data_IF_181630719438
#
_entry.id   IF_181630719438
#
_cell.length_a   1.000
_cell.length_b   1.000
_cell.length_c   1.000
_cell.angle_alpha   90.00
_cell.angle_beta   90.00
_cell.angle_gamma   90.00
#
_symmetry.space_group_name_H-M   'P 1'
#
loop_
_entity.id
_entity.type
_entity.pdbx_description
1 polymer ?
#
# COMPACT_ATOMS: atom_id res chain seq x y z
N UNK A 1 3.99 -15.21 20.42
CA UNK A 1 4.29 -15.84 21.84
C UNK A 1 5.66 -16.72 21.88
N UNK A 2 6.66 -16.94 20.96
CA UNK A 2 7.40 -18.42 20.60
C UNK A 2 8.71 -17.51 20.62
N UNK A 3 9.24 -16.40 20.61
CA UNK A 3 10.23 -15.62 20.56
C UNK A 3 10.08 -14.34 21.85
N UNK A 4 9.15 -15.13 23.08
CA UNK A 4 9.18 -14.28 24.07
C UNK A 4 10.13 -15.13 25.16
N UNK A 5 10.93 -14.73 25.93
CA UNK A 5 11.94 -15.46 27.13
C UNK A 5 11.57 -14.65 28.31
N UNK A 6 11.43 -15.57 29.56
CA UNK A 6 11.44 -14.87 30.61
C UNK A 6 12.60 -15.82 31.62
N UNK A 7 13.27 -14.87 32.11
CA UNK A 7 14.80 -15.02 32.59
C UNK A 7 14.23 -14.78 34.47
N UNK A 8 14.54 -15.90 35.31
CA UNK A 8 14.75 -15.48 36.58
C UNK A 8 15.54 -16.23 37.29
N UNK A 9 16.13 -14.91 38.21
CA UNK A 9 17.71 -14.75 38.53
C UNK A 9 17.62 -14.08 40.10
N UNK A 10 18.69 -14.67 40.98
CA UNK A 10 18.33 -14.14 42.09
C UNK A 10 18.73 -12.51 42.25
N UNK A 11 18.37 -12.24 43.12
CA UNK A 11 18.46 -10.50 43.06
C UNK A 11 20.00 -10.59 43.96
N UNK A 12 20.96 -9.43 43.28
CA UNK A 12 22.39 -9.78 44.04
C UNK A 12 22.12 -8.11 45.26
N UNK A 13 21.13 -7.30 44.78
CA UNK A 13 20.98 -6.85 46.30
C UNK A 13 20.10 -6.61 47.30
N UNK A 14 19.06 -7.29 46.98
CA UNK A 14 18.15 -7.56 47.53
C UNK A 14 17.78 -9.32 48.06
N UNK A 15 19.16 -9.91 48.94
CA UNK A 15 18.14 -10.89 49.41
C UNK A 15 17.13 -11.60 49.82
N UNK A 16 16.87 -12.93 48.66
CA UNK A 16 16.04 -13.54 48.96
C UNK A 16 14.47 -12.95 47.73
N UNK A 17 14.72 -12.37 47.49
CA UNK A 17 13.62 -11.51 45.85
C UNK A 17 14.92 -12.48 44.67
N UNK A 18 13.80 -12.46 43.43
CA UNK A 18 14.50 -12.70 42.19
C UNK A 18 13.89 -11.71 41.30
N UNK A 19 14.59 -11.42 40.08
CA UNK A 19 14.47 -10.46 38.86
C UNK A 19 13.79 -11.12 37.85
N UNK A 20 12.63 -10.84 37.73
CA UNK A 20 12.19 -11.69 36.59
C UNK A 20 12.37 -10.75 35.07
N UNK A 21 13.32 -10.95 34.45
CA UNK A 21 13.33 -10.40 33.07
C UNK A 21 12.44 -10.94 32.03
N UNK A 22 11.78 -9.97 31.28
CA UNK A 22 11.01 -10.14 30.13
C UNK A 22 12.06 -10.02 28.89
N UNK A 23 12.28 -10.99 27.92
CA UNK A 23 12.78 -10.87 26.90
C UNK A 23 12.10 -10.74 25.39
N UNK A 24 12.59 -10.56 24.38
CA UNK A 24 11.80 -10.34 23.14
C UNK A 24 12.43 -10.16 22.09
N UNK A 25 12.90 -11.34 21.21
CA UNK A 25 13.82 -11.59 20.41
C UNK A 25 14.96 -11.37 20.67
N UNK A 26 15.44 -11.62 22.30
CA UNK A 26 16.27 -11.40 22.65
C UNK A 26 17.14 -10.45 22.99
N UNK A 27 16.09 -9.16 23.26
CA UNK A 27 16.18 -7.81 23.56
C UNK A 27 15.57 -7.89 25.21
N UNK A 28 16.24 -7.47 26.16
CA UNK A 28 15.32 -7.21 27.57
C UNK A 28 14.06 -6.05 27.09
N UNK A 29 12.93 -6.04 27.27
CA UNK A 29 11.74 -5.64 27.39
C UNK A 29 10.65 -5.04 28.97
N UNK A 30 11.02 -5.82 29.93
CA UNK A 30 10.46 -5.54 31.51
C UNK A 30 11.90 -6.05 32.22
N UNK A 31 11.83 -5.63 33.32
CA UNK A 31 12.46 -6.09 34.43
C UNK A 31 11.17 -5.70 35.88
N UNK A 32 11.00 -6.83 37.03
CA UNK A 32 10.84 -7.03 37.89
C UNK A 32 11.08 -7.64 38.71
N UNK A 33 11.13 -7.02 39.92
CA UNK A 33 11.18 -7.98 41.41
C UNK A 33 10.40 -8.37 41.88
N UNK A 34 10.18 -9.44 42.24
CA UNK A 34 9.29 -10.38 43.19
C UNK A 34 10.41 -11.23 44.07
N UNK A 35 9.34 -12.47 44.79
CA UNK A 35 9.64 -13.36 46.09
C UNK A 35 8.90 -14.38 45.09
N UNK A 36 7.05 -13.99 45.12
CA UNK A 36 5.98 -14.56 44.48
C UNK A 36 5.65 -14.20 42.96
N UNK A 37 5.01 -15.12 42.50
CA UNK A 37 4.22 -14.75 41.32
C UNK A 37 3.21 -13.65 41.49
N UNK A 38 2.54 -13.33 42.92
CA UNK A 38 1.52 -12.24 42.94
C UNK A 38 2.20 -10.82 42.97
N UNK A 39 3.52 -10.91 43.23
CA UNK A 39 4.65 -9.83 43.17
C UNK A 39 4.91 -8.90 41.78
N UNK A 40 4.42 -9.72 40.60
CA UNK A 40 4.80 -9.68 39.64
C UNK A 40 3.52 -9.12 38.71
N UNK A 41 3.52 -7.80 37.86
CA UNK A 41 2.44 -7.33 37.17
C UNK A 41 2.93 -7.93 35.40
N UNK A 42 1.50 -7.75 35.01
CA UNK A 42 1.80 -7.98 33.56
C UNK A 42 1.91 -6.64 33.14
N UNK A 43 2.68 -7.27 32.17
CA UNK A 43 3.66 -6.72 30.79
C UNK A 43 2.87 -6.64 29.38
N UNK A 44 3.03 -5.84 28.14
CA UNK A 44 2.88 -5.73 27.40
C UNK A 44 3.34 -7.10 26.44
N UNK A 45 4.16 -8.06 27.21
CA UNK A 45 4.76 -9.32 26.68
C UNK A 45 4.10 -10.47 27.12
N UNK A 46 3.56 -10.05 28.64
CA UNK A 46 3.36 -11.87 29.59
C UNK A 46 2.36 -11.30 30.79
N UNK A 47 1.24 -11.93 30.70
CA UNK A 47 0.82 -12.17 31.75
C UNK A 47 0.96 -13.01 32.54
N UNK A 48 1.60 -12.96 33.96
CA UNK A 48 1.49 -13.73 35.21
C UNK A 48 0.91 -13.87 35.56
N UNK A 49 0.53 -15.34 35.74
CA UNK A 49 -1.01 -16.20 36.47
C UNK A 49 -0.20 -17.17 37.18
N UNK A 50 -0.70 -17.51 38.29
CA UNK A 50 -0.30 -18.44 39.26
C UNK A 50 -0.54 -18.14 40.72
N UNK A 51 0.24 -19.28 41.95
CA UNK A 51 0.49 -18.64 43.04
C UNK A 51 1.68 -19.60 43.54
N UNK A 52 2.62 -19.22 44.06
CA UNK A 52 3.85 -19.73 44.53
C UNK A 52 4.81 -18.98 44.44
N UNK A 53 5.76 -19.02 45.35
CA UNK A 53 7.47 -18.77 45.23
C UNK A 53 7.90 -19.24 43.52
N UNK A 54 8.81 -17.94 43.37
CA UNK A 54 9.53 -18.15 42.16
C UNK A 54 10.95 -18.94 42.31
N UNK A 55 11.22 -19.38 41.08
CA UNK A 55 12.48 -19.92 41.33
C UNK A 55 13.13 -19.64 40.20
N UNK A 56 14.85 -19.95 40.00
CA UNK A 56 15.55 -19.32 38.98
C UNK A 56 15.07 -20.35 37.56
N UNK A 57 15.33 -19.92 36.74
CA UNK A 57 15.07 -20.18 35.35
C UNK A 57 16.58 -19.86 34.41
N UNK A 58 17.59 -20.52 33.66
CA UNK A 58 18.15 -20.13 33.02
C UNK A 58 17.54 -19.58 31.32
N UNK A 59 16.07 -19.37 31.75
CA UNK A 59 15.48 -18.66 29.91
C UNK A 59 14.18 -20.05 29.92
N UNK A 60 12.98 -19.49 30.24
CA UNK A 60 11.96 -20.00 29.88
C UNK A 60 11.34 -19.41 28.46
N UNK A 61 11.84 -20.48 27.49
CA UNK A 61 10.92 -19.82 26.12
C UNK A 61 9.60 -20.31 26.46
N UNK A 62 8.70 -19.02 26.20
CA UNK A 62 6.99 -19.54 25.58
C UNK A 62 7.05 -20.19 24.93
N UNK A 63 5.88 -21.28 24.84
CA UNK A 63 5.53 -22.43 24.08
C UNK A 63 4.23 -22.29 23.85
N UNK A 64 3.53 -23.01 22.46
CA UNK A 64 2.13 -23.18 22.53
C UNK A 64 1.25 -22.15 22.21
N UNK A 65 2.13 -20.94 21.46
CA UNK A 65 1.32 -19.62 21.01
C UNK A 65 0.99 -20.10 20.04
N UNK A 66 -0.53 -19.94 19.35
CA UNK A 66 -0.94 -20.42 17.75
C UNK A 66 -1.78 -19.22 17.46
N UNK A 67 -0.94 -18.57 16.19
CA UNK A 67 -2.12 -17.45 15.48
C UNK A 67 -3.53 -18.14 15.32
N UNK A 68 -3.99 -17.50 15.50
CA UNK A 68 -5.84 -17.69 15.97
C UNK A 68 -6.08 -17.78 14.46
N UNK A 69 -7.09 -18.37 14.22
CA UNK A 69 -7.82 -18.83 13.09
C UNK A 69 -7.98 -17.46 11.82
N UNK A 70 -7.78 -17.19 10.87
CA UNK A 70 -8.18 -15.78 10.10
C UNK A 70 -9.29 -16.35 9.07
N UNK A 71 -10.40 -15.83 9.45
CA UNK A 71 -11.67 -15.89 8.47
C UNK A 71 -11.65 -14.98 8.14
N UNK A 72 -12.69 -15.06 7.07
CA UNK A 72 -13.18 -13.89 5.90
C UNK A 72 -14.01 -12.55 6.72
N UNK A 73 -14.57 -13.30 7.63
CA UNK A 73 -15.09 -11.97 8.77
C UNK A 73 -14.13 -11.26 9.17
N UNK A 74 -12.73 -11.66 10.02
CA UNK A 74 -11.84 -10.74 10.76
C UNK A 74 -11.48 -9.90 9.19
N UNK A 75 -11.00 -10.16 7.54
CA UNK A 75 -10.41 -9.65 6.58
C UNK A 75 -12.07 -8.28 6.65
N UNK A 76 -13.23 -8.69 6.75
CA UNK A 76 -14.57 -7.73 6.70
C UNK A 76 -14.51 -6.34 7.76
N UNK A 77 -13.87 -7.25 9.02
CA UNK A 77 -14.03 -6.13 10.21
C UNK A 77 -12.91 -5.18 10.25
N UNK A 78 -11.66 -5.74 9.75
CA UNK A 78 -10.30 -5.27 9.07
C UNK A 78 -10.94 -3.92 8.56
N UNK A 79 -11.19 -3.99 7.22
CA UNK A 79 -11.53 -3.44 6.06
C UNK A 79 -12.76 -2.22 6.82
N UNK A 80 -13.37 -2.47 7.53
CA UNK A 80 -14.37 -1.53 8.50
C UNK A 80 -13.52 -0.54 9.28
N UNK A 81 -12.61 -1.43 10.00
CA UNK A 81 -11.96 -0.67 10.83
C UNK A 81 -11.11 0.55 10.27
N UNK A 82 -10.13 0.15 9.09
CA UNK A 82 -9.49 0.88 8.35
C UNK A 82 -10.11 2.09 7.32
N UNK A 83 -11.31 1.55 7.27
CA UNK A 83 -12.03 3.27 6.67
C UNK A 83 -12.33 4.46 6.82
N UNK A 84 -12.60 4.32 8.06
CA UNK A 84 -12.46 5.99 8.81
C UNK A 84 -10.99 6.59 8.54
N UNK A 85 -9.79 6.40 8.04
CA UNK A 85 -8.39 6.51 8.18
C UNK A 85 -8.28 6.90 6.63
N UNK A 86 -7.30 7.76 6.39
CA UNK A 86 -6.49 8.55 5.16
C UNK A 86 -5.50 7.72 4.83
N UNK A 87 -5.79 6.47 3.76
CA UNK A 87 -4.51 5.75 2.64
C UNK A 87 -4.77 5.86 1.34
N UNK A 88 -3.68 6.00 0.68
CA UNK A 88 -3.62 5.89 -0.28
C UNK A 88 -3.33 4.34 -1.12
N UNK A 89 -2.94 3.24 -0.59
CA UNK A 89 -2.32 1.84 -1.03
C UNK A 89 -2.95 1.19 0.39
N UNK A 90 -3.39 0.22 -0.28
CA UNK A 90 -3.37 -0.86 0.41
C UNK A 90 -3.03 -2.15 -0.15
N UNK A 91 -2.67 -3.16 0.63
CA UNK A 91 -1.95 -4.46 0.04
C UNK A 91 -2.71 -5.41 1.17
N UNK A 92 -3.03 -6.30 0.34
CA UNK A 92 -4.06 -7.91 1.20
C UNK A 92 -2.90 -8.99 0.67
N UNK A 93 -2.26 -9.31 1.56
CA UNK A 93 -1.36 -10.79 1.11
C UNK A 93 -2.07 -12.09 1.50
N UNK A 94 -3.29 -12.22 0.78
CA UNK A 94 -4.30 -13.66 0.23
C UNK A 94 -4.34 -14.23 -0.69
N UNK A 95 -4.39 -15.69 -0.59
CA UNK A 95 -4.72 -16.40 -2.00
C UNK A 95 -6.21 -16.65 -2.23
N UNK A 96 -6.71 -16.41 -0.89
CA UNK A 96 -8.38 -16.36 -0.74
C UNK A 96 -8.89 -16.07 -1.91
N UNK A 97 -9.96 -15.96 -2.94
CA UNK A 97 -10.73 -15.52 -4.06
C UNK A 97 -11.74 -14.58 -3.59
N UNK A 98 -12.35 -15.02 -2.38
CA UNK A 98 -13.46 -14.80 -1.63
C UNK A 98 -12.67 -13.05 -0.89
N UNK A 99 -11.67 -13.09 -0.17
CA UNK A 99 -11.22 -11.79 0.46
C UNK A 99 -10.53 -10.84 -0.69
N UNK A 100 -10.20 -11.50 -1.86
CA UNK A 100 -9.61 -10.58 -2.88
C UNK A 100 -11.12 -9.81 -3.36
N UNK A 101 -11.98 -10.24 -3.70
CA UNK A 101 -13.56 -9.91 -4.07
C UNK A 101 -13.73 -9.05 -3.43
N UNK A 102 -13.93 -9.18 -1.69
CA UNK A 102 -14.50 -8.59 -0.50
C UNK A 102 -13.70 -6.83 -0.91
N UNK A 103 -12.20 -7.50 -0.76
CA UNK A 103 -11.44 -6.19 -1.29
C UNK A 103 -11.70 -5.11 -2.05
N UNK A 104 -11.89 -6.01 -3.27
CA UNK A 104 -11.82 -5.34 -4.41
C UNK A 104 -13.20 -4.53 -3.98
N UNK A 105 -14.44 -4.73 -4.05
CA UNK A 105 -15.54 -4.17 -3.69
C UNK A 105 -14.80 -2.98 -2.53
N UNK A 106 -14.68 -3.22 -1.67
CA UNK A 106 -14.85 -1.97 -0.67
C UNK A 106 -13.93 -0.95 -1.35
N UNK A 107 -13.12 -1.16 -2.13
CA UNK A 107 -12.13 -0.16 -2.88
C UNK A 107 -12.72 0.48 -4.11
N UNK A 108 -14.14 -0.27 -4.42
CA UNK A 108 -14.81 0.19 -5.47
C UNK A 108 -15.81 0.93 -4.64
N UNK A 109 -16.18 0.83 -3.59
CA UNK A 109 -17.16 1.73 -2.95
C UNK A 109 -16.45 3.14 -2.33
N UNK A 110 -15.00 2.80 -2.12
CA UNK A 110 -14.65 4.33 -1.53
C UNK A 110 -14.25 4.81 -3.03
N UNK A 111 -13.73 4.81 -3.86
CA UNK A 111 -14.16 5.40 -5.09
C UNK A 111 -15.15 6.12 -5.38
N UNK A 112 -16.35 5.25 -5.31
CA UNK A 112 -17.71 5.72 -5.33
C UNK A 112 -18.00 6.81 -4.58
N UNK A 113 -17.50 6.77 -3.08
CA UNK A 113 -17.45 8.39 -2.07
C UNK A 113 -16.54 9.36 -2.45
N UNK A 114 -15.48 9.40 -3.79
CA UNK A 114 -14.04 10.32 -4.07
C UNK A 114 -13.37 9.88 -3.35
N UNK A 115 -13.03 8.59 -2.72
CA UNK A 115 -11.50 8.18 -2.37
C UNK A 115 -10.87 7.80 -3.11
N UNK A 116 -9.91 8.27 -4.04
CA UNK A 116 -9.35 7.01 -4.58
C UNK A 116 -8.17 6.26 -3.99
N UNK A 117 -7.56 5.36 -3.97
CA UNK A 117 -6.71 4.70 -3.43
C UNK A 117 -6.77 3.33 -4.35
N UNK A 118 -4.96 2.66 -4.18
CA UNK A 118 -4.90 1.44 -5.03
C UNK A 118 -5.02 0.36 -4.25
N UNK A 119 -5.29 -0.65 -4.56
CA UNK A 119 -5.05 -1.93 -4.08
C UNK A 119 -4.24 -3.15 -4.67
N UNK A 120 -3.31 -3.51 -3.79
CA UNK A 120 -2.26 -4.83 -4.72
C UNK A 120 -2.61 -6.12 -4.28
N UNK A 121 -3.18 -6.83 -4.62
CA UNK A 121 -3.39 -8.29 -4.62
C UNK A 121 -2.86 -9.20 -5.52
N UNK A 122 -2.24 -10.53 -5.48
CA UNK A 122 -1.70 -11.61 -5.81
C UNK A 122 -2.98 -12.30 -6.86
N UNK A 123 -2.25 -12.64 -8.27
CA UNK A 123 -2.64 -13.34 -8.76
C UNK A 123 -4.60 -13.15 -9.36
N UNK A 124 -5.57 -11.87 -9.81
CA UNK A 124 -6.81 -11.50 -9.64
C UNK A 124 -6.91 -10.42 -10.43
N UNK A 125 -6.16 -10.45 -12.24
CA UNK A 125 -6.59 -9.50 -13.28
C UNK A 125 -8.02 -9.49 -13.58
N UNK A 126 -8.89 -10.14 -12.89
CA UNK A 126 -10.36 -10.58 -13.05
C UNK A 126 -10.72 -8.98 -12.44
N UNK A 127 -10.04 -8.34 -11.55
CA UNK A 127 -10.65 -7.12 -10.92
C UNK A 127 -10.96 -5.97 -11.82
N UNK A 128 -10.57 -6.00 -13.40
CA UNK A 128 -10.39 -4.85 -14.31
C UNK A 128 -10.84 -3.19 -13.90
N UNK A 129 -9.76 -3.32 -13.01
CA UNK A 129 -9.97 -1.74 -12.41
C UNK A 129 -8.34 -1.21 -12.01
N UNK A 130 -8.55 -0.02 -12.96
CA UNK A 130 -7.22 1.17 -12.70
C UNK A 130 -7.12 1.10 -10.84
N UNK A 131 -7.94 0.84 -9.86
CA UNK A 131 -7.59 0.55 -9.08
C UNK A 131 -7.07 -0.57 -8.04
N UNK A 132 -6.78 -1.68 -8.47
CA UNK A 132 -6.88 -2.68 -9.11
C UNK A 132 -4.84 -3.13 -9.37
N UNK A 133 -4.12 -3.21 -8.55
CA UNK A 133 -2.67 -3.64 -9.25
C UNK A 133 -2.90 -5.73 -8.72
N UNK A 134 -2.64 -6.53 -9.86
CA UNK A 134 -2.25 -7.67 -9.74
C UNK A 134 -1.13 -8.18 -9.82
N UNK A 135 -0.22 -9.39 -8.73
CA UNK A 135 1.42 -9.49 -8.80
C UNK A 135 1.19 -10.89 -9.27
N UNK A 136 1.20 -11.43 -10.34
CA UNK A 136 1.71 -12.72 -11.09
C UNK A 136 2.87 -13.17 -10.00
N UNK A 137 3.92 -13.25 -9.91
CA UNK A 137 4.65 -14.21 -9.19
C UNK A 137 5.95 -13.61 -8.44
N UNK A 138 6.53 -14.59 -7.96
CA UNK A 138 7.32 -14.11 -6.48
C UNK A 138 8.75 -13.94 -6.85
N UNK A 139 9.52 -13.79 -5.92
CA UNK A 139 10.95 -13.57 -6.37
C UNK A 139 11.65 -14.53 -5.49
N UNK A 140 13.16 -14.87 -5.48
CA UNK A 140 14.27 -15.60 -4.69
C UNK A 140 15.32 -14.91 -4.18
N UNK A 141 15.59 -14.80 -3.00
CA UNK A 141 16.56 -13.63 -2.63
C UNK A 141 17.98 -14.66 -2.53
N UNK A 142 19.02 -13.62 -2.26
CA UNK A 142 20.31 -14.16 -2.67
C UNK A 142 20.47 -15.14 -1.34
N UNK A 143 20.03 -15.53 -0.44
CA UNK A 143 20.16 -16.64 0.88
C UNK A 143 19.26 -18.00 -0.15
N UNK A 144 18.75 -18.19 -0.98
CA UNK A 144 17.74 -18.80 -1.21
C UNK A 144 16.62 -18.83 -0.84
N UNK A 145 16.28 -17.80 -0.34
CA UNK A 145 14.58 -17.63 0.85
C UNK A 145 13.80 -17.09 -0.66
N UNK A 146 12.32 -18.40 -0.56
CA UNK A 146 11.39 -17.84 -1.76
C UNK A 146 10.39 -16.89 -1.06
N UNK A 147 10.25 -15.57 -1.73
CA UNK A 147 9.48 -14.72 -1.59
C UNK A 147 8.14 -15.14 -2.53
N UNK A 148 6.93 -15.83 -1.94
CA UNK A 148 5.94 -16.51 -2.71
C UNK A 148 4.94 -15.18 -3.43
N UNK A 149 3.97 -14.89 -4.40
CA UNK A 149 2.87 -13.80 -5.29
C UNK A 149 2.28 -13.30 -3.80
N UNK A 150 2.10 -14.17 -3.21
CA UNK A 150 1.00 -13.21 -1.75
C UNK A 150 1.56 -12.49 -1.08
N UNK A 151 3.24 -12.82 -0.41
CA UNK A 151 3.86 -12.02 -0.04
C UNK A 151 4.89 -10.70 -0.48
N UNK A 152 5.10 -11.03 -1.58
CA UNK A 152 5.59 -9.93 -2.50
C UNK A 152 4.36 -8.84 -2.63
N UNK A 153 3.17 -9.13 -2.51
CA UNK A 153 2.08 -7.71 -2.31
C UNK A 153 3.07 -6.57 -1.25
N UNK A 154 3.08 -7.16 -0.48
CA UNK A 154 4.00 -5.94 0.74
C UNK A 154 4.77 -5.21 0.31
N UNK A 155 6.21 -5.70 -0.64
CA UNK A 155 6.95 -5.18 -1.71
C UNK A 155 6.02 -3.72 -2.57
N UNK A 156 5.39 -4.43 -3.28
CA UNK A 156 4.32 -3.64 -4.31
C UNK A 156 3.99 -3.03 -3.57
N UNK A 157 2.61 -2.91 -2.51
CA UNK A 157 2.40 -1.89 -2.03
C UNK A 157 3.60 -0.80 -1.34
N UNK A 158 4.44 -1.11 -0.73
CA UNK A 158 4.78 -0.15 -0.33
C UNK A 158 5.79 0.38 -1.26
N UNK A 159 6.07 -0.01 -2.51
CA UNK A 159 6.64 0.68 -3.71
C UNK A 159 5.43 1.78 -4.34
N UNK A 160 4.49 1.20 -4.31
CA UNK A 160 3.76 2.02 -5.08
C UNK A 160 3.35 3.40 -4.02
N UNK A 161 2.83 3.05 -2.64
CA UNK A 161 3.21 4.24 -1.57
C UNK A 161 4.28 5.48 -1.79
N UNK A 162 5.19 4.61 -2.12
CA UNK A 162 6.57 5.26 -1.95
C UNK A 162 6.63 6.31 -3.13
N UNK A 163 6.15 5.66 -4.27
CA UNK A 163 6.45 6.08 -5.58
C UNK A 163 5.92 7.82 -5.36
N UNK A 164 6.88 8.45 -6.11
CA UNK A 164 6.29 10.08 -6.29
C UNK A 164 5.51 9.93 -7.19
N UNK A 165 4.46 10.86 -7.61
CA UNK A 165 3.48 11.21 -8.27
C UNK A 165 3.44 10.92 -9.62
N UNK A 166 5.01 11.72 -9.99
CA UNK A 166 5.25 11.26 -11.33
C UNK A 166 6.27 9.84 -11.29
N UNK A 167 6.62 9.48 -10.77
CA UNK A 167 7.48 8.29 -10.80
C UNK A 167 6.31 7.08 -11.26
N UNK A 168 7.41 6.34 -12.53
CA UNK A 168 6.65 5.02 -12.64
C UNK A 168 7.83 3.66 -12.11
N UNK A 169 6.88 2.63 -11.35
CA UNK A 169 8.15 1.50 -10.50
C UNK A 169 8.42 0.40 -11.45
N UNK A 170 8.39 0.69 -12.95
CA UNK A 170 8.88 0.07 -14.19
C UNK A 170 10.83 -0.46 -14.11
N UNK A 171 10.83 -1.30 -14.09
CA UNK A 171 12.43 -1.76 -14.17
C UNK A 171 12.94 -1.22 -12.61
N UNK A 172 11.93 -0.97 -11.67
CA UNK A 172 12.01 -0.94 -9.96
C UNK A 172 12.72 -2.21 -9.87
N UNK A 173 13.73 -2.93 -8.79
CA UNK A 173 14.87 -3.46 -8.38
C UNK A 173 13.97 -4.22 -7.62
N UNK A 174 14.05 -5.43 -7.41
CA UNK A 174 13.87 -6.05 -5.92
C UNK A 174 14.83 -6.11 -5.09
N UNK A 175 15.07 -5.34 -3.49
CA UNK A 175 16.30 -5.58 -3.05
C UNK A 175 16.39 -7.07 -2.70
N UNK A 176 17.48 -7.41 -2.97
CA UNK A 176 18.51 -8.75 -2.75
C UNK A 176 17.66 -9.74 -3.25
N UNK A 177 17.03 -9.59 -4.38
CA UNK A 177 16.74 -11.13 -4.54
C UNK A 177 17.55 -10.93 -6.21
N UNK A 178 18.02 -12.21 -6.76
CA UNK A 178 18.66 -12.75 -7.55
C UNK A 178 18.15 -13.63 -8.29
N UNK A 179 16.48 -14.15 -8.47
CA UNK A 179 15.90 -14.58 -9.23
C UNK A 179 14.71 -14.44 -9.06
N UNK A 180 13.87 -15.56 -10.08
CA UNK A 180 12.12 -15.47 -9.76
C UNK A 180 11.56 -16.59 -9.52
N UNK A 181 10.24 -16.78 -8.89
CA UNK A 181 9.94 -18.38 -8.88
C UNK A 181 9.43 -18.80 -9.63
N UNK A 182 9.21 -18.32 -10.78
CA UNK A 182 9.02 -19.18 -11.68
C UNK A 182 9.51 -18.02 -13.77
N UNK A 183 10.34 -18.82 -13.95
CA UNK A 183 11.06 -17.94 -15.67
C UNK A 183 9.70 -18.01 -16.32
N UNK A 184 9.19 -16.83 -17.07
CA UNK A 184 8.25 -16.90 -18.12
C UNK A 184 9.08 -16.66 -19.23
N UNK A 185 8.37 -16.95 -20.75
CA UNK A 185 9.40 -16.78 -22.01
C UNK A 185 8.34 -15.53 -22.25
N UNK A 186 9.11 -14.49 -23.15
CA UNK A 186 8.62 -13.35 -23.87
C UNK A 186 7.41 -13.11 -24.43
N UNK A 187 6.68 -14.62 -24.88
CA UNK A 187 5.24 -14.24 -25.18
C UNK A 187 4.27 -14.34 -23.87
N UNK A 188 4.80 -15.63 -22.86
CA UNK A 188 3.86 -15.32 -21.62
C UNK A 188 4.20 -14.34 -20.33
N UNK A 189 5.26 -13.56 -20.59
CA UNK A 189 5.55 -11.83 -20.38
C UNK A 189 4.35 -11.17 -20.78
N UNK A 190 4.70 -10.92 -22.43
CA UNK A 190 3.19 -10.25 -23.20
C UNK A 190 1.89 -10.54 -22.70
N UNK A 191 1.71 -11.56 -22.67
CA UNK A 191 0.01 -12.36 -22.60
C UNK A 191 -0.02 -12.02 -20.64
N UNK A 192 0.43 -12.25 -19.97
CA UNK A 192 0.68 -12.06 -18.48
C UNK A 192 -0.05 -10.30 -18.25
N UNK A 193 1.09 -9.40 -19.18
CA UNK A 193 0.91 -7.57 -19.56
C UNK A 193 0.00 -7.52 -19.69
N UNK A 194 -0.90 -8.21 -20.70
CA UNK A 194 -2.05 -7.72 -21.51
C UNK A 194 -2.93 -8.19 -20.56
N UNK A 195 -3.18 -9.51 -20.30
CA UNK A 195 -4.24 -9.67 -19.04
C UNK A 195 -4.13 -8.68 -17.86
N UNK A 196 -3.09 -7.37 -17.62
CA UNK A 196 -3.18 -7.00 -16.66
C UNK A 196 -2.90 -7.42 -15.58
N UNK A 197 -1.24 -8.05 -15.72
CA UNK A 197 -0.56 -8.86 -14.37
C UNK A 197 0.36 -8.49 -14.48
N UNK A 198 0.95 -8.04 -13.25
CA UNK A 198 2.29 -7.01 -12.88
C UNK A 198 3.18 -8.40 -12.87
N UNK A 199 4.45 -8.65 -13.19
CA UNK A 199 5.37 -8.86 -12.90
C UNK A 199 7.15 -9.27 -12.63
N UNK A 200 7.31 -10.08 -12.18
CA UNK A 200 9.13 -9.66 -12.07
C UNK A 200 9.25 -10.64 -13.00
N UNK A 201 10.15 -10.21 -13.76
CA UNK A 201 11.50 -10.85 -14.34
C UNK A 201 13.03 -10.71 -14.10
N UNK A 202 13.74 -11.44 -14.49
CA UNK A 202 15.15 -11.12 -14.41
C UNK A 202 15.87 -10.39 -15.85
N UNK A 203 16.43 -9.16 -15.76
CA UNK A 203 17.01 -8.15 -16.55
C UNK A 203 18.29 -7.85 -16.06
N UNK A 204 19.61 -8.38 -17.12
CA UNK A 204 20.45 -7.54 -16.44
C UNK A 204 21.36 -8.14 -15.31
N UNK A 205 21.10 -9.72 -15.10
CA UNK A 205 21.30 -10.08 -13.33
C UNK A 205 20.83 -9.37 -12.33
N UNK A 206 19.18 -8.77 -12.23
CA UNK A 206 18.80 -7.61 -11.77
C UNK A 206 17.01 -7.99 -11.87
N UNK A 207 16.32 -8.56 -10.13
CA UNK A 207 15.36 -9.28 -10.89
C UNK A 207 14.13 -7.72 -10.23
N UNK A 208 13.83 -7.37 -11.84
CA UNK A 208 13.11 -6.39 -11.95
C UNK A 208 11.23 -6.10 -12.06
N UNK A 209 10.56 -5.12 -11.57
CA UNK A 209 9.51 -5.20 -11.93
C UNK A 209 8.90 -4.60 -13.94
N UNK A 210 8.81 -5.87 -14.67
CA UNK A 210 8.22 -5.84 -15.83
C UNK A 210 7.82 -4.41 -16.87
N UNK A 211 6.63 -4.67 -15.92
CA UNK A 211 6.17 -2.99 -16.27
C UNK A 211 4.91 -2.73 -14.67
N UNK A 212 5.02 -1.34 -15.06
CA UNK A 212 4.32 -0.59 -13.64
C UNK A 212 2.74 -0.50 -13.98
N UNK A 213 1.74 -1.45 -13.81
CA UNK A 213 0.63 -1.71 -14.63
C UNK A 213 -0.75 -1.93 -13.48
N UNK A 214 -1.65 -1.87 -13.75
CA UNK A 214 -2.72 -2.67 -13.28
C UNK A 214 -3.64 -3.29 -14.05
N UNK A 215 -4.96 -3.51 -12.85
CA UNK A 215 -5.68 -4.74 -13.74
C UNK A 215 -6.69 -4.21 -15.12
N UNK A 216 -6.54 -3.16 -15.58
CA UNK A 216 -7.49 -2.42 -16.26
C UNK A 216 -7.14 -2.90 -17.41
N UNK A 217 -8.13 -3.90 -18.45
CA UNK A 217 -8.45 -3.66 -19.94
C UNK A 217 -9.16 -4.06 -20.32
N UNK A 218 -10.63 -2.90 -19.55
CA UNK A 218 -12.01 -2.81 -20.55
C UNK A 218 -11.88 -1.67 -20.98
N UNK A 219 -11.01 -1.35 -22.04
CA UNK A 219 -11.21 -0.05 -22.31
C UNK A 219 -12.37 0.85 -23.38
N UNK A 220 -12.56 1.95 -22.88
CA UNK A 220 -13.68 2.73 -23.80
C UNK A 220 -13.08 3.85 -24.03
N UNK A 221 -14.08 4.52 -25.12
CA UNK A 221 -13.58 6.25 -25.59
C UNK A 221 -13.16 6.90 -24.82
N UNK A 222 -13.67 6.83 -23.46
CA UNK A 222 -13.64 7.98 -22.58
C UNK A 222 -12.50 7.32 -21.66
N UNK A 223 -12.41 6.13 -21.33
CA UNK A 223 -10.92 5.66 -20.28
C UNK A 223 -10.10 4.83 -21.40
N UNK A 224 -9.13 5.05 -22.00
CA UNK A 224 -8.61 4.16 -22.74
C UNK A 224 -7.18 3.66 -21.99
N UNK A 225 -6.27 3.25 -23.17
CA UNK A 225 -5.14 2.47 -22.42
C UNK A 225 -4.12 3.48 -21.81
N UNK A 226 -4.48 4.51 -21.64
CA UNK A 226 -3.61 5.06 -20.27
C UNK A 226 -3.78 4.79 -19.03
N UNK A 227 -5.16 4.66 -18.87
CA UNK A 227 -5.58 4.33 -16.98
C UNK A 227 -4.88 2.94 -16.49
N UNK A 228 -4.50 2.23 -17.36
CA UNK A 228 -3.49 0.76 -17.27
C UNK A 228 -2.36 1.13 -16.45
N UNK A 229 -1.58 2.37 -16.66
CA UNK A 229 -0.11 2.68 -16.09
C UNK A 229 -0.59 3.52 -14.89
N UNK A 230 0.09 2.48 -13.98
CA UNK A 230 0.28 3.21 -12.18
C UNK A 230 0.88 4.72 -12.06
N UNK A 231 1.50 4.90 -12.91
CA UNK A 231 2.09 6.34 -12.81
C UNK A 231 0.88 7.12 -13.43
N UNK A 232 0.39 7.02 -14.27
CA UNK A 232 -0.65 7.80 -14.78
C UNK A 232 -1.43 7.71 -14.33
N UNK A 233 -2.43 6.90 -13.52
CA UNK A 233 -3.64 6.29 -12.66
C UNK A 233 -3.36 7.40 -11.09
N UNK A 234 -1.88 7.33 -10.89
CA UNK A 234 -0.68 7.59 -9.27
C UNK A 234 -1.76 9.87 -9.75
N UNK A 235 -0.87 9.87 -10.47
CA UNK A 235 -1.29 11.51 -10.90
C UNK A 235 -2.78 11.78 -11.17
N UNK A 236 -3.78 10.97 -11.68
CA UNK A 236 -5.17 11.28 -11.69
C UNK A 236 -5.53 11.05 -10.34
N UNK A 237 -5.30 10.24 -9.61
CA UNK A 237 -5.60 9.77 -8.09
C UNK A 237 -5.51 11.41 -6.93
N UNK A 238 -3.93 12.37 -7.33
CA UNK A 238 -3.25 13.12 -7.06
C UNK A 238 -4.12 14.02 -7.26
N UNK A 239 -4.40 14.36 -8.47
CA UNK A 239 -5.34 15.43 -9.11
C UNK A 239 -7.02 15.61 -8.13
N UNK A 240 -7.54 14.29 -8.56
CA UNK A 240 -8.87 14.22 -7.45
C UNK A 240 -8.64 14.08 -5.94
N UNK A 241 -7.79 13.50 -5.33
CA UNK A 241 -7.73 13.57 -3.86
C UNK A 241 -6.84 15.37 -3.48
N UNK A 242 -6.04 15.70 -3.95
CA UNK A 242 -5.54 17.06 -3.55
C UNK A 242 -6.58 17.96 -4.41
N UNK A 243 -7.79 18.18 -5.31
CA UNK A 243 -8.80 19.18 -5.16
C UNK A 243 -9.88 18.57 -3.99
N UNK A 244 -9.90 17.37 -3.92
CA UNK A 244 -10.71 17.32 -2.48
C UNK A 244 -10.45 17.59 -1.38
N UNK A 245 -9.24 17.69 -1.21
CA UNK A 245 -8.21 18.35 -0.06
C UNK A 245 -8.67 19.42 -0.17
N UNK A 246 -7.77 20.50 -1.39
CA UNK A 246 -8.32 21.76 -1.21
C UNK A 246 -9.65 22.35 -0.83
N UNK A 247 -10.26 21.53 -1.37
CA UNK A 247 -12.04 21.64 -0.99
C UNK A 247 -12.29 21.74 -0.13
N UNK A 248 -12.24 20.31 0.73
CA UNK A 248 -12.70 20.44 2.35
C UNK A 248 -11.91 21.32 3.27
N UNK A 249 -10.67 21.59 3.08
CA UNK A 249 -9.44 22.92 4.11
C UNK A 249 -9.98 23.91 3.88
N UNK A 250 -10.21 24.53 2.53
CA UNK A 250 -10.51 26.20 2.39
C UNK A 250 -12.19 26.66 1.65
N UNK A 251 -13.14 25.98 1.49
CA UNK A 251 -14.02 25.99 0.85
C UNK A 251 -15.17 25.56 1.77
N UNK A 252 -15.21 24.64 2.26
CA UNK A 252 -16.35 23.64 3.04
C UNK A 252 -17.16 24.72 4.18
N UNK A 253 -18.18 25.46 4.46
CA UNK A 253 -18.07 25.99 5.35
C UNK A 253 -17.77 27.71 5.23
N UNK A 254 -16.50 27.95 4.65
CA UNK A 254 -15.74 29.08 4.35
C UNK A 254 -16.20 29.85 3.36
N UNK A 255 -16.46 29.35 2.28
CA UNK A 255 -16.19 30.32 0.83
C UNK A 255 -17.87 30.35 0.58
N UNK A 256 -18.12 31.54 -0.47
CA UNK A 256 -19.48 32.13 -0.98
C UNK A 256 -19.89 31.29 -2.28
N UNK A 257 -20.78 30.44 -2.04
CA UNK A 257 -20.90 30.10 -3.66
C UNK A 257 -21.20 31.81 -4.45
N UNK A 258 -20.77 32.35 -4.19
CA UNK A 258 -21.03 33.55 -5.88
C UNK A 258 -20.44 33.47 -6.67
N UNK A 259 -20.12 33.87 -7.68
CA UNK A 259 -19.26 34.25 -9.04
C UNK A 259 -18.25 34.23 -8.91
N UNK A 260 -17.97 35.16 -7.69
CA UNK A 260 -16.51 35.83 -7.45
C UNK A 260 -15.64 34.27 -6.30
N UNK A 261 -16.67 33.75 -5.56
CA UNK A 261 -16.55 32.33 -4.66
C UNK A 261 -15.72 31.16 -5.57
N UNK A 262 -16.55 30.88 -6.68
CA UNK A 262 -16.19 29.91 -7.91
C UNK A 262 -15.02 30.24 -8.45
N UNK A 263 -14.75 31.25 -8.82
CA UNK A 263 -13.57 32.10 -9.94
C UNK A 263 -12.59 31.72 -8.12
N UNK A 264 -12.49 31.81 -7.60
CA UNK A 264 -11.42 31.77 -7.00
C UNK A 264 -11.28 30.72 -6.46
N UNK A 265 -12.10 29.55 -6.30
CA UNK A 265 -11.70 27.81 -5.76
C UNK A 265 -11.05 27.69 -7.23
N UNK A 266 -11.46 27.83 -9.02
CA UNK A 266 -10.97 28.06 -10.16
C UNK A 266 -9.54 27.91 -10.10
N UNK A 267 -9.11 29.21 -9.67
CA UNK A 267 -7.72 30.13 -9.47
C UNK A 267 -7.11 28.62 -9.12
N UNK A 268 -7.36 28.22 -7.65
CA UNK A 268 -6.90 27.59 -6.62
C UNK A 268 -6.29 25.73 -7.51
N UNK A 269 -7.60 25.85 -7.79
CA UNK A 269 -7.62 24.40 -9.16
C UNK A 269 -6.60 24.63 -9.91
N UNK A 270 -6.19 25.36 -10.63
CA UNK A 270 -5.25 26.23 -11.55
C UNK A 270 -3.85 25.85 -11.19
N UNK A 271 -3.40 27.09 -9.79
CA UNK A 271 -2.05 26.76 -9.05
C UNK A 271 -2.14 25.59 -8.81
N UNK A 272 -2.90 24.35 -8.37
CA UNK A 272 -2.34 23.26 -8.23
C UNK A 272 -1.99 22.07 -8.97
N UNK A 273 -2.66 22.46 -10.28
CA UNK A 273 -2.17 21.92 -11.45
C UNK A 273 -1.15 22.10 -11.69
N UNK A 274 -0.16 23.45 -11.62
CA UNK A 274 0.77 23.94 -12.05
C UNK A 274 1.60 23.21 -11.16
N UNK A 275 1.38 23.33 -10.45
CA UNK A 275 2.45 22.91 -9.57
C UNK A 275 2.57 21.20 -9.62
N UNK A 276 1.61 20.44 -10.03
CA UNK A 276 1.87 18.96 -10.68
C UNK A 276 2.75 19.30 -12.15
N UNK A 277 2.78 20.12 -12.63
CA UNK A 277 3.13 20.46 -14.17
C UNK A 277 4.35 21.03 -13.91
N UNK A 278 5.13 22.09 -12.52
CA UNK A 278 6.19 22.04 -12.72
C UNK A 278 7.14 20.86 -11.85
N UNK A 279 6.80 19.82 -11.68
CA UNK A 279 7.13 18.91 -11.64
C UNK A 279 7.39 17.41 -12.39
N UNK A 280 6.88 17.65 -13.67
CA UNK A 280 6.56 16.66 -14.98
C UNK A 280 5.48 15.79 -14.64
N UNK A 281 4.50 15.69 -13.63
CA UNK A 281 3.69 14.72 -13.79
C UNK A 281 2.33 15.58 -14.57
N UNK A 282 1.94 16.13 -14.97
CA UNK A 282 0.77 16.96 -16.27
C UNK A 282 2.21 18.17 -16.86
N UNK A 283 1.33 17.80 -18.46
CA UNK A 283 1.75 18.48 -19.08
C UNK A 283 0.60 19.62 -19.69
N UNK A 284 0.72 20.90 -20.66
CA UNK A 284 -0.17 21.88 -21.08
C UNK A 284 -1.28 22.09 -20.20
N UNK A 285 -1.34 22.28 -18.79
CA UNK A 285 -2.13 22.95 -18.25
C UNK A 285 -2.61 24.55 -18.51
N UNK A 286 -4.00 24.75 -18.83
CA UNK A 286 -4.29 25.86 -19.50
C UNK A 286 -5.81 26.50 -18.49
N UNK A 287 -5.76 27.41 -18.05
CA UNK A 287 -7.18 28.10 -17.28
C UNK A 287 -8.40 27.37 -17.87
N UNK A 288 -8.56 27.02 -19.12
CA UNK A 288 -9.68 26.99 -20.10
C UNK A 288 -10.01 25.21 -19.79
N UNK A 289 -8.88 24.40 -18.90
CA UNK A 289 -8.89 22.81 -18.78
C UNK A 289 -9.91 22.79 -17.46
N UNK A 290 -10.15 23.54 -16.60
CA UNK A 290 -11.03 24.02 -15.36
C UNK A 290 -12.06 25.00 -15.16
N UNK A 291 -13.26 24.26 -15.42
CA UNK A 291 -14.40 24.69 -15.50
C UNK A 291 -15.08 24.60 -13.36
N UNK A 292 -15.48 25.92 -13.32
CA UNK A 292 -16.35 25.65 -11.90
C UNK A 292 -17.87 26.61 -11.97
N UNK A 293 -18.54 25.36 -11.83
CA UNK A 293 -19.87 26.19 -12.27
C UNK A 293 -21.04 25.87 -10.63
N UNK A 294 -21.67 26.31 -10.77
CA UNK A 294 -22.82 26.63 -9.59
C UNK A 294 -23.55 25.14 -10.31
N UNK A 295 -23.57 24.33 -9.16
CA UNK A 295 -24.53 23.30 -8.60
C UNK A 295 -26.22 23.34 -8.71
N UNK A 296 -26.77 22.00 -8.50
CA UNK A 296 -28.28 22.12 -8.31
C UNK A 296 -29.09 23.35 -7.37
N UNK A 297 -28.10 22.63 -6.30
CA UNK A 297 -28.33 23.20 -4.77
C UNK A 297 -28.09 24.31 -4.45
N UNK A 298 -28.27 25.34 -3.68
CA UNK A 298 -27.83 27.03 -3.59
C UNK A 298 -26.11 27.14 -3.30
N UNK A 299 -25.66 25.05 -2.25
CA UNK A 299 -24.40 25.72 -1.72
C UNK A 299 -23.82 24.61 -2.66
N UNK A 300 -24.55 23.69 -3.29
CA UNK A 300 -23.58 22.88 -4.14
C UNK A 300 -22.24 23.43 -5.56
N UNK A 301 -21.56 23.20 -5.91
CA UNK A 301 -20.54 23.28 -6.76
C UNK A 301 -19.76 22.07 -7.71
N UNK A 302 -20.12 22.46 -8.98
CA UNK A 302 -19.74 21.71 -9.66
C UNK A 302 -18.33 22.12 -10.67
N UNK A 303 -17.14 21.19 -10.40
CA UNK A 303 -16.29 21.20 -10.74
C UNK A 303 -15.96 20.03 -11.85
N UNK A 304 -15.27 21.05 -12.91
CA UNK A 304 -14.75 19.66 -14.37
C UNK A 304 -12.89 19.96 -14.80
N UNK A 305 -12.46 18.93 -14.73
CA UNK A 305 -10.82 19.14 -14.26
C UNK A 305 -10.20 18.28 -15.86
N UNK A 306 -9.98 19.21 -16.61
CA UNK A 306 -9.05 18.04 -17.74
C UNK A 306 -7.65 18.37 -17.31
N UNK A 307 -6.78 17.28 -17.62
CA UNK A 307 -5.55 16.99 -17.47
C UNK A 307 -5.15 16.19 -18.62
N UNK A 308 -3.55 16.25 -18.57
CA UNK A 308 -2.39 15.31 -19.56
C UNK A 308 -1.45 15.16 -18.87
N UNK A 309 -1.84 14.15 -18.48
CA UNK A 309 -0.52 13.02 -17.46
C UNK A 309 0.53 12.93 -18.09
N UNK A 310 1.70 13.18 -17.78
CA UNK A 310 2.93 12.38 -18.70
C UNK A 310 3.16 11.36 -18.31
N UNK A 311 3.55 10.16 -19.22
CA UNK A 311 3.98 9.08 -18.74
C UNK A 311 5.25 8.54 -18.79
N UNK A 312 6.02 7.53 -18.31
CA UNK A 312 7.44 7.51 -18.42
C UNK A 312 7.92 6.72 -20.01
N UNK A 313 9.29 6.49 -20.25
CA UNK A 313 9.88 6.26 -21.57
C UNK A 313 10.22 4.70 -21.40
N UNK A 314 8.97 3.94 -21.61
CA UNK A 314 8.93 2.36 -21.25
C UNK A 314 9.20 1.45 -22.84
N UNK A 315 9.29 2.32 -24.09
CA UNK A 315 9.41 1.43 -25.28
C UNK A 315 11.00 1.93 -25.90
N UNK A 316 11.63 1.66 -26.26
CA UNK A 316 12.53 2.05 -27.51
C UNK A 316 12.65 1.57 -28.63
N UNK A 317 12.40 2.16 -29.86
CA UNK A 317 12.07 1.54 -31.18
C UNK A 317 13.78 2.23 -32.00
N UNK A 318 14.50 1.54 -32.19
CA UNK A 318 16.03 2.20 -32.62
C UNK A 318 16.32 1.03 -33.58
N UNK A 319 16.60 1.84 -34.82
CA UNK A 319 17.59 2.23 -36.43
C UNK A 319 18.83 2.13 -36.11
N UNK A 320 20.48 1.15 -36.37
CA UNK A 320 21.39 1.32 -36.58
C UNK A 320 21.65 1.43 -38.01
N UNK A 321 21.98 2.42 -38.44
CA UNK A 321 22.36 2.46 -39.75
C UNK A 321 24.13 2.63 -39.96
N UNK A 322 24.73 1.82 -40.80
CA UNK A 322 25.98 2.02 -40.97
C UNK A 322 26.40 2.83 -41.93
N UNK A 323 27.33 3.90 -41.66
CA UNK A 323 28.00 4.62 -43.41
C UNK A 323 29.00 4.16 -43.84
#
# INVERSE_FOLDING_TARGET
>A
GNNITVVIQNNIDVPGNFEVITMFEGNKVDKQLGKTIADLKSNSYVDFKGTGDLKTTAGLVLKGGDDGAVTNQAYTDYLGTIEPYEFHTIGIPTKDASIKAVATTFIKRLKEDGRQVQLVLENYPEADSENVISVKNGVVLSDGTLITSDKVVAFITGATAGANVNQSNTYLEYPGAIDVDKKYTNREIEEALLNGEMLFSVSNNRVVIEQDINTFKSFTSDKGKDYRKNRVVRILFEVNNGIRLLWETNYIGKGDNSVDGRNLFKKDVIKFLEKLQGIEALENVIPEDVEVIKGTDKDSVVARVEVQPIDAMEKLYMTVEVR
#
